data_IF_580665621153
#
_entry.id   IF_580665621153
#
_cell.length_a   1.000
_cell.length_b   1.000
_cell.length_c   1.000
_cell.angle_alpha   90.00
_cell.angle_beta   90.00
_cell.angle_gamma   90.00
#
_symmetry.space_group_name_H-M   'P 1'
#
loop_
_entity.id
_entity.type
_entity.pdbx_description
1 polymer ?
#
# COMPACT_ATOMS: atom_id res chain seq x y z
N UNK A 1 21.00 -44.60 55.52
CA UNK A 1 21.63 -43.15 54.75
C UNK A 1 20.55 -42.21 54.01
N UNK A 2 19.93 -41.50 54.64
CA UNK A 2 18.26 -40.89 54.62
C UNK A 2 18.87 -39.73 53.50
N UNK A 3 19.91 -39.32 53.75
CA UNK A 3 20.17 -37.86 53.08
C UNK A 3 20.74 -38.31 51.84
N UNK A 4 21.17 -39.52 51.58
CA UNK A 4 21.33 -39.82 50.01
C UNK A 4 20.39 -39.82 49.20
N UNK A 5 19.47 -40.73 49.83
CA UNK A 5 18.22 -40.89 48.90
C UNK A 5 16.72 -39.86 48.49
N UNK A 6 16.88 -38.08 49.97
CA UNK A 6 16.65 -37.25 49.45
C UNK A 6 16.95 -36.36 48.35
N UNK A 7 18.64 -36.55 47.83
CA UNK A 7 19.64 -35.99 47.05
C UNK A 7 19.14 -36.60 45.97
N UNK A 8 18.89 -37.83 45.83
CA UNK A 8 18.97 -38.54 44.37
C UNK A 8 17.21 -38.05 44.17
N UNK A 9 16.17 -38.14 45.42
CA UNK A 9 14.65 -37.66 44.69
C UNK A 9 14.33 -36.16 44.33
N UNK A 10 15.40 -35.45 44.81
CA UNK A 10 15.79 -33.90 44.31
C UNK A 10 16.53 -34.02 42.99
N UNK A 11 17.31 -34.64 42.77
CA UNK A 11 17.84 -34.63 41.80
C UNK A 11 17.28 -34.50 40.47
N UNK A 12 15.53 -35.80 40.89
CA UNK A 12 14.96 -36.45 39.63
C UNK A 12 13.90 -35.59 39.62
N UNK A 13 13.83 -34.60 40.70
CA UNK A 13 12.79 -33.89 40.63
C UNK A 13 12.69 -32.72 39.60
N UNK A 14 14.21 -31.98 39.91
CA UNK A 14 15.02 -31.28 39.21
C UNK A 14 15.25 -31.43 37.37
N UNK A 15 15.18 -33.04 37.19
CA UNK A 15 15.31 -33.03 35.94
C UNK A 15 14.38 -33.09 35.37
N UNK A 16 13.04 -33.71 36.19
CA UNK A 16 11.57 -33.50 35.43
C UNK A 16 11.21 -32.26 35.07
N UNK A 17 11.67 -31.33 35.73
CA UNK A 17 11.45 -30.21 36.13
C UNK A 17 12.14 -29.47 34.86
N UNK A 18 13.27 -29.32 34.26
CA UNK A 18 14.47 -29.00 33.70
C UNK A 18 13.59 -29.80 32.05
N UNK A 19 13.48 -30.79 31.94
CA UNK A 19 12.89 -31.48 30.69
C UNK A 19 11.42 -30.85 30.71
N UNK A 20 10.23 -30.77 31.58
CA UNK A 20 9.22 -30.18 30.99
C UNK A 20 9.60 -28.16 30.80
N UNK A 21 10.83 -27.81 31.50
CA UNK A 21 10.79 -26.58 30.88
C UNK A 21 11.23 -26.57 29.24
N UNK A 22 12.11 -27.41 28.76
CA UNK A 22 12.52 -27.44 27.45
C UNK A 22 11.65 -28.10 26.48
N UNK A 23 10.71 -28.72 27.18
CA UNK A 23 9.27 -29.24 26.26
C UNK A 23 8.24 -27.63 26.45
N UNK A 24 7.98 -27.19 27.12
CA UNK A 24 7.46 -26.05 27.03
C UNK A 24 7.78 -25.19 26.34
N UNK A 25 9.13 -24.75 26.43
CA UNK A 25 10.03 -23.76 25.04
C UNK A 25 9.87 -24.02 24.24
N UNK A 26 9.84 -25.53 23.41
CA UNK A 26 9.83 -25.96 22.47
C UNK A 26 8.34 -25.62 21.54
N UNK A 27 7.48 -25.97 22.52
CA UNK A 27 5.65 -25.51 22.82
C UNK A 27 5.67 -24.03 22.29
N UNK A 28 6.25 -22.98 23.06
CA UNK A 28 6.13 -21.42 23.09
C UNK A 28 6.69 -21.48 21.63
N UNK A 29 8.08 -22.16 21.21
CA UNK A 29 8.39 -21.47 19.66
C UNK A 29 7.69 -21.96 18.72
N UNK A 30 7.17 -23.15 18.29
CA UNK A 30 6.06 -23.50 17.55
C UNK A 30 4.83 -23.06 17.33
N UNK A 31 4.17 -22.75 18.74
CA UNK A 31 2.71 -21.53 19.02
C UNK A 31 3.36 -20.41 18.04
N UNK A 32 4.62 -19.59 18.38
CA UNK A 32 4.78 -18.09 17.70
C UNK A 32 5.28 -18.43 16.54
N UNK A 33 5.84 -19.24 16.02
CA UNK A 33 5.66 -19.74 14.74
C UNK A 33 4.76 -19.17 13.57
N UNK A 34 3.82 -20.79 14.81
CA UNK A 34 2.44 -20.73 13.94
C UNK A 34 1.24 -19.18 14.35
N UNK A 35 1.11 -18.52 15.13
CA UNK A 35 0.94 -17.45 15.03
C UNK A 35 1.60 -16.21 14.30
N UNK A 36 2.82 -16.39 13.99
CA UNK A 36 3.56 -15.23 12.99
C UNK A 36 2.77 -15.78 11.51
N UNK A 37 2.91 -17.26 11.02
CA UNK A 37 2.07 -17.65 9.96
C UNK A 37 0.89 -16.71 9.52
N UNK A 38 -0.15 -17.13 10.61
CA UNK A 38 -1.71 -16.57 10.43
C UNK A 38 -1.34 -15.35 10.25
N UNK A 39 -0.90 -14.31 11.16
CA UNK A 39 -0.42 -13.05 10.71
C UNK A 39 -0.18 -12.36 9.39
N UNK A 40 0.77 -13.51 8.44
CA UNK A 40 1.12 -12.96 7.60
C UNK A 40 0.30 -13.11 6.40
N UNK A 41 -0.41 -14.65 6.58
CA UNK A 41 -1.44 -14.69 5.60
C UNK A 41 -2.40 -13.63 5.62
N UNK A 42 -3.58 -13.33 7.35
CA UNK A 42 -4.31 -12.24 6.79
C UNK A 42 -3.94 -11.01 6.55
N UNK A 43 -2.01 -10.51 6.78
CA UNK A 43 -1.71 -9.52 6.27
C UNK A 43 -1.87 -9.94 4.65
N UNK A 44 -1.32 -10.11 3.95
CA UNK A 44 -1.51 -10.41 2.45
C UNK A 44 -3.00 -10.67 1.92
N UNK A 45 -4.04 -11.12 2.03
CA UNK A 45 -5.04 -11.39 2.39
C UNK A 45 -6.29 -9.81 1.93
N UNK A 46 -5.24 -9.29 3.06
CA UNK A 46 -6.25 -7.34 3.45
C UNK A 46 -5.67 -6.99 2.50
N UNK A 47 -3.76 -7.07 1.70
CA UNK A 47 -3.33 -6.36 1.09
C UNK A 47 -4.33 -6.68 -0.30
N UNK A 48 -4.38 -7.50 -0.99
CA UNK A 48 -5.32 -8.10 -2.10
C UNK A 48 -6.81 -7.38 -1.97
N UNK A 49 -7.34 -7.36 -0.71
CA UNK A 49 -8.22 -6.74 -0.63
C UNK A 49 -8.32 -5.02 -0.99
N UNK A 50 -7.97 -4.49 -0.09
CA UNK A 50 -7.15 -3.40 -0.15
C UNK A 50 -6.77 -2.81 -1.43
N UNK A 51 -6.24 -3.94 -2.46
CA UNK A 51 -5.54 -3.47 -4.18
C UNK A 51 -7.05 -3.46 -4.73
N UNK A 52 -8.10 -4.47 -4.77
CA UNK A 52 -9.03 -4.27 -5.28
C UNK A 52 -10.19 -3.32 -5.36
N UNK A 53 -10.23 -2.80 -3.99
CA UNK A 53 -10.80 -1.47 -3.08
C UNK A 53 -10.33 -0.32 -3.87
N UNK A 54 -8.37 -0.20 -4.10
CA UNK A 54 -8.04 0.85 -4.72
C UNK A 54 -8.22 0.73 -6.36
N UNK A 55 -8.51 -0.17 -7.08
CA UNK A 55 -8.81 -0.38 -8.42
C UNK A 55 -10.30 0.09 -8.51
N UNK A 56 -11.12 -0.23 -7.96
CA UNK A 56 -12.81 -0.05 -7.86
C UNK A 56 -13.29 1.46 -7.35
N UNK A 57 -12.18 1.88 -6.33
CA UNK A 57 -12.59 3.49 -6.66
C UNK A 57 -11.96 4.41 -7.57
N UNK A 58 -11.06 4.15 -7.79
CA UNK A 58 -10.47 4.76 -9.16
C UNK A 58 -11.23 4.13 -10.32
N UNK A 59 -11.07 2.91 -10.92
CA UNK A 59 -12.34 2.57 -12.14
C UNK A 59 -13.44 1.82 -12.09
N UNK A 60 -14.05 2.72 -12.05
CA UNK A 60 -15.76 2.65 -11.20
C UNK A 60 -16.64 1.74 -12.65
N UNK A 61 -15.86 2.31 -13.92
CA UNK A 61 -16.79 1.53 -14.91
C UNK A 61 -15.72 0.09 -15.20
N UNK A 62 -14.80 -0.16 -14.95
CA UNK A 62 -13.98 -1.02 -15.27
C UNK A 62 -14.51 -2.37 -14.91
N UNK A 63 -14.30 -3.71 -15.22
CA UNK A 63 -14.42 -4.76 -14.06
C UNK A 63 -13.36 -5.27 -13.41
N UNK A 64 -13.45 -5.31 -12.14
CA UNK A 64 -12.31 -6.07 -11.05
C UNK A 64 -12.41 -7.15 -10.43
N UNK A 65 -12.08 -8.07 -10.77
CA UNK A 65 -12.44 -9.67 -10.43
C UNK A 65 -11.42 -10.28 -9.55
N UNK A 66 -11.29 -10.94 -8.87
CA UNK A 66 -10.69 -11.70 -7.76
C UNK A 66 -10.04 -13.21 -8.48
N UNK A 67 -9.11 -13.36 -8.38
CA UNK A 67 -8.90 -14.72 -9.18
C UNK A 67 -9.08 -15.69 -8.10
N UNK A 68 -9.89 -16.53 -7.72
CA UNK A 68 -10.63 -17.04 -6.96
C UNK A 68 -9.49 -17.94 -5.55
N UNK A 69 -9.55 -17.97 -4.53
CA UNK A 69 -8.65 -18.43 -3.47
C UNK A 69 -8.54 -19.94 -3.91
N UNK A 70 -7.32 -20.42 -3.92
CA UNK A 70 -6.93 -21.97 -4.46
C UNK A 70 -6.38 -22.07 -5.93
N UNK A 71 -6.45 -21.23 -6.96
CA UNK A 71 -6.53 -21.16 -7.88
C UNK A 71 -5.34 -20.68 -8.18
N UNK A 72 -4.56 -21.44 -9.22
CA UNK A 72 -3.09 -20.48 -9.10
C UNK A 72 -3.22 -19.44 -10.04
N UNK A 73 -2.92 -17.84 -9.67
CA UNK A 73 -3.20 -16.99 -10.74
C UNK A 73 -2.25 -15.87 -9.98
N UNK A 74 -2.63 -15.05 -10.95
CA UNK A 74 -2.41 -13.27 -10.20
C UNK A 74 -3.85 -13.01 -9.15
N UNK A 75 -3.20 -11.93 -8.38
CA UNK A 75 -4.44 -11.71 -6.91
C UNK A 75 -5.49 -10.67 -7.66
N UNK A 76 -5.47 -10.16 -8.39
CA UNK A 76 -6.66 -9.33 -9.32
C UNK A 76 -6.59 -9.34 -10.74
N UNK A 77 -7.75 -8.78 -11.26
CA UNK A 77 -7.63 -8.78 -12.74
C UNK A 77 -8.70 -7.67 -13.32
N UNK A 78 -8.29 -6.59 -14.06
CA UNK A 78 -9.05 -5.33 -14.23
C UNK A 78 -9.34 -5.61 -16.13
N UNK A 79 -10.67 -6.02 -15.86
CA UNK A 79 -10.90 -5.45 -17.40
C UNK A 79 -11.17 -4.16 -17.76
N UNK A 80 -10.13 -3.62 -18.34
CA UNK A 80 -10.59 -1.97 -18.82
C UNK A 80 -11.71 -1.83 -19.68
N UNK A 81 -12.40 -0.38 -18.84
CA UNK A 81 -13.80 -0.40 -20.06
C UNK A 81 -13.33 1.13 -20.60
N UNK A 82 -13.52 1.59 -21.94
CA UNK A 82 -13.53 3.18 -22.07
C UNK A 82 -15.14 3.49 -21.45
N UNK A 83 -15.29 4.59 -21.84
CA UNK A 83 -16.62 5.42 -21.39
C UNK A 83 -17.52 5.32 -22.48
N UNK A 84 -17.66 4.40 -23.17
CA UNK A 84 -19.16 3.63 -23.51
C UNK A 84 -19.54 2.20 -23.52
N UNK A 85 -18.81 1.95 -22.33
CA UNK A 85 -18.97 0.70 -21.87
C UNK A 85 -18.24 -0.40 -22.54
N UNK A 86 -17.49 -0.27 -23.20
CA UNK A 86 -16.64 -1.55 -24.38
C UNK A 86 -15.15 -1.64 -24.01
N UNK A 87 -15.44 -3.19 -23.71
CA UNK A 87 -13.51 -3.90 -22.84
C UNK A 87 -12.71 -3.18 -24.30
N UNK A 88 -11.77 -2.71 -23.70
CA UNK A 88 -10.29 -2.54 -24.38
C UNK A 88 -9.44 -2.86 -24.36
N UNK A 89 -9.01 -3.96 -22.96
CA UNK A 89 -7.65 -4.90 -22.53
C UNK A 89 -8.33 -5.21 -21.39
N UNK A 90 -7.14 -5.89 -20.69
CA UNK A 90 -6.95 -6.33 -19.53
C UNK A 90 -5.98 -6.60 -18.82
N UNK A 91 -5.80 -6.11 -17.52
CA UNK A 91 -4.29 -5.81 -16.69
C UNK A 91 -4.42 -7.10 -15.81
N UNK A 92 -3.62 -7.50 -15.73
CA UNK A 92 -3.65 -8.66 -14.32
C UNK A 92 -2.97 -7.55 -13.16
N UNK A 93 -2.67 -7.80 -11.97
CA UNK A 93 -2.08 -7.42 -10.83
C UNK A 93 -1.72 -8.57 -9.54
N UNK A 94 -0.45 -8.40 -9.43
CA UNK A 94 0.05 -9.50 -8.25
C UNK A 94 0.90 -8.27 -7.01
N UNK A 95 0.17 -8.75 -6.18
CA UNK A 95 0.68 -7.98 -4.81
C UNK A 95 1.81 -8.59 -3.88
N UNK A 96 2.75 -7.94 -3.75
CA UNK A 96 3.89 -9.26 -3.05
C UNK A 96 4.04 -8.39 -1.09
N UNK A 97 4.21 -8.56 -0.51
CA UNK A 97 4.62 -8.25 0.75
C UNK A 97 5.64 -8.85 1.59
N UNK A 98 6.70 -8.67 0.89
CA UNK A 98 7.88 -9.87 1.30
C UNK A 98 9.24 -8.27 1.41
N UNK A 99 10.40 -8.82 2.78
CA UNK A 99 11.17 -7.99 3.07
C UNK A 99 12.70 -8.22 1.80
N UNK A 100 12.05 -9.01 0.70
CA UNK A 100 13.13 -9.60 -0.11
C UNK A 100 12.77 -9.97 -1.59
N UNK A 101 13.57 -9.11 -2.14
CA UNK A 101 12.65 -9.26 -3.78
C UNK A 101 13.57 -10.88 -4.24
N UNK A 102 12.65 -11.19 -5.36
CA UNK A 102 12.74 -12.46 -6.39
C UNK A 102 12.46 -12.04 -7.64
N UNK A 103 13.19 -12.58 -8.31
CA UNK A 103 13.07 -12.56 -9.92
C UNK A 103 12.28 -13.53 -10.10
N UNK A 104 11.79 -14.48 -9.58
CA UNK A 104 10.61 -15.53 -9.85
C UNK A 104 9.46 -14.61 -9.93
N UNK A 105 8.96 -13.84 -8.75
CA UNK A 105 8.00 -13.18 -9.19
C UNK A 105 7.22 -12.81 -10.35
N UNK A 106 8.42 -12.06 -11.58
CA UNK A 106 7.92 -11.68 -12.85
C UNK A 106 7.92 -12.96 -13.47
N UNK A 107 8.46 -13.62 -13.68
CA UNK A 107 8.31 -14.81 -13.96
C UNK A 107 7.03 -15.73 -14.27
N UNK A 108 7.02 -15.99 -12.72
CA UNK A 108 5.56 -16.60 -12.31
C UNK A 108 4.07 -15.65 -12.94
N UNK A 109 4.47 -14.03 -12.65
CA UNK A 109 3.61 -12.85 -13.29
C UNK A 109 3.40 -13.14 -15.07
N UNK A 110 4.19 -12.97 -15.73
CA UNK A 110 4.64 -13.81 -16.82
C UNK A 110 3.41 -14.73 -17.11
N UNK A 111 3.54 -15.65 -16.82
CA UNK A 111 3.22 -16.84 -17.12
C UNK A 111 1.60 -16.98 -16.72
N UNK A 112 1.16 -16.19 -15.58
CA UNK A 112 -0.70 -15.31 -15.46
C UNK A 112 -0.64 -14.57 -16.61
N UNK A 113 -0.06 -14.12 -16.71
CA UNK A 113 -0.27 -13.12 -18.42
C UNK A 113 -0.94 -13.81 -19.20
N UNK A 114 0.52 -15.00 -19.74
CA UNK A 114 -0.33 -15.39 -20.68
C UNK A 114 -1.80 -16.18 -20.77
N UNK A 115 -1.45 -17.18 -19.13
CA UNK A 115 -2.26 -18.18 -18.87
C UNK A 115 -4.00 -17.14 -19.17
N UNK A 116 -3.89 -16.20 -18.66
CA UNK A 116 -5.11 -15.02 -18.30
C UNK A 116 -5.66 -14.55 -20.03
N UNK A 117 -4.59 -14.45 -20.70
CA UNK A 117 -4.58 -13.80 -22.04
C UNK A 117 -5.16 -12.29 -21.59
N UNK A 118 -4.38 -11.68 -20.61
CA UNK A 118 -3.92 -10.52 -20.19
C UNK A 118 -2.76 -9.41 -21.40
N UNK A 119 -2.99 -8.15 -21.15
CA UNK A 119 -2.61 -7.41 -22.42
C UNK A 119 -1.19 -6.52 -21.35
N UNK A 120 -1.62 -6.86 -20.12
CA UNK A 120 -0.45 -6.19 -19.25
C UNK A 120 -0.61 -6.88 -17.77
N UNK A 121 0.65 -6.78 -17.08
CA UNK A 121 0.77 -7.24 -15.72
C UNK A 121 1.28 -6.00 -14.78
N UNK A 122 0.72 -5.97 -13.54
CA UNK A 122 1.42 -4.74 -12.94
C UNK A 122 2.22 -5.93 -11.06
N UNK A 123 2.89 -5.66 -10.76
CA UNK A 123 4.02 -6.15 -9.67
C UNK A 123 3.55 -4.75 -8.59
N UNK A 124 2.87 -5.24 -7.68
CA UNK A 124 2.53 -4.19 -6.65
C UNK A 124 3.53 -4.71 -5.64
N UNK A 125 4.44 -4.41 -4.84
CA UNK A 125 5.70 -4.65 -3.86
C UNK A 125 6.17 -3.41 -3.68
N UNK A 126 6.70 -3.67 -2.26
CA UNK A 126 7.02 -2.72 -0.87
C UNK A 126 9.12 -3.33 -1.22
N UNK A 127 9.37 -3.64 -2.00
CA UNK A 127 10.75 -4.14 -2.32
C UNK A 127 11.12 -3.98 -4.03
N UNK A 128 11.76 -3.27 -4.51
CA UNK A 128 12.31 -3.29 -5.51
C UNK A 128 13.69 -4.09 -5.89
N UNK A 129 13.90 -4.37 -7.27
CA UNK A 129 15.00 -5.32 -7.51
C UNK A 129 16.25 -4.04 -7.50
N UNK A 130 17.59 -4.37 -7.24
CA UNK A 130 18.64 -3.81 -7.12
C UNK A 130 18.78 -2.61 -7.99
N UNK A 131 18.42 -2.80 -9.48
CA UNK A 131 18.73 -1.62 -10.14
C UNK A 131 17.16 -0.31 -10.58
N UNK A 132 16.56 -0.72 -9.43
CA UNK A 132 15.12 -0.01 -9.62
C UNK A 132 14.72 0.57 -8.09
N UNK A 133 14.97 2.06 -8.41
CA UNK A 133 14.49 2.88 -6.89
C UNK A 133 13.11 3.54 -6.98
N UNK A 134 12.25 3.11 -8.49
CA UNK A 134 11.33 4.13 -8.75
C UNK A 134 10.06 2.80 -9.89
N UNK A 135 8.67 3.37 -9.40
CA UNK A 135 8.16 2.36 -10.51
C UNK A 135 8.73 2.38 -11.74
N UNK A 136 8.68 1.37 -12.32
CA UNK A 136 8.99 1.09 -14.06
C UNK A 136 8.74 -0.17 -14.71
N UNK A 137 9.08 -0.46 -16.01
CA UNK A 137 9.13 -1.31 -16.89
C UNK A 137 10.23 -2.47 -16.53
N UNK A 138 10.22 -3.66 -16.18
CA UNK A 138 11.13 -4.52 -16.15
C UNK A 138 10.79 -6.16 -16.94
N UNK A 139 11.69 -6.71 -17.99
CA UNK A 139 10.89 -7.66 -18.78
C UNK A 139 9.95 -7.92 -19.07
N UNK A 140 8.65 -6.37 -19.51
CA UNK A 140 7.88 -7.03 -19.90
C UNK A 140 6.57 -6.71 -18.83
N UNK A 141 7.07 -6.53 -17.16
CA UNK A 141 5.64 -6.61 -16.95
C UNK A 141 6.27 -4.60 -15.60
N UNK A 142 5.63 -3.98 -15.17
CA UNK A 142 5.25 -2.69 -14.72
C UNK A 142 5.29 -3.41 -13.22
N UNK A 143 6.50 -2.63 -12.84
CA UNK A 143 6.71 -2.91 -10.93
C UNK A 143 6.22 -1.35 -10.19
N UNK A 144 5.44 -1.67 -9.40
CA UNK A 144 5.25 -0.24 -8.49
C UNK A 144 5.65 -0.32 -6.90
N UNK A 145 5.30 0.69 -6.60
CA UNK A 145 4.91 0.10 -5.04
C UNK A 145 3.27 0.31 -4.76
N UNK A 146 2.77 0.32 -3.35
CA UNK A 146 1.66 0.46 -3.04
C UNK A 146 1.02 1.82 -3.38
N UNK A 147 1.75 2.59 -2.80
CA UNK A 147 1.06 3.77 -3.25
C UNK A 147 0.89 4.53 -4.42
N UNK A 148 1.34 3.63 -5.29
CA UNK A 148 1.90 4.33 -6.86
C UNK A 148 1.10 3.65 -7.68
N UNK A 149 -0.06 1.92 -7.48
CA UNK A 149 -0.80 1.42 -7.96
C UNK A 149 -1.53 2.09 -8.38
N UNK A 150 -2.47 2.96 -7.67
CA UNK A 150 -3.46 3.92 -9.09
C UNK A 150 -2.87 4.81 -9.82
N UNK A 151 -1.73 5.46 -9.79
CA UNK A 151 -1.50 6.19 -10.90
C UNK A 151 -0.64 4.95 -12.25
N UNK A 152 -0.16 4.45 -11.29
CA UNK A 152 0.49 3.25 -12.52
C UNK A 152 -0.87 2.85 -13.65
N UNK A 153 -1.18 2.28 -12.77
CA UNK A 153 -2.93 1.69 -13.07
C UNK A 153 -3.58 2.78 -14.40
N UNK A 154 -3.95 3.96 -13.95
CA UNK A 154 -4.52 4.88 -14.34
C UNK A 154 -3.61 5.11 -16.28
N UNK A 155 -1.86 5.23 -15.74
CA UNK A 155 -1.60 5.21 -16.88
C UNK A 155 -1.53 4.47 -18.21
N UNK A 156 -1.60 2.95 -17.61
CA UNK A 156 -1.49 2.12 -18.38
C UNK A 156 -3.38 2.41 -18.75
N UNK A 157 -4.02 2.22 -18.17
CA UNK A 157 -5.74 1.68 -18.41
C UNK A 157 -5.70 2.93 -19.89
N UNK A 158 -5.24 4.03 -19.28
CA UNK A 158 -5.56 5.34 -20.62
C UNK A 158 -4.25 4.49 -21.96
N UNK A 159 -3.50 4.08 -21.66
CA UNK A 159 -3.03 3.52 -22.97
C UNK A 159 -3.67 2.47 -23.85
N UNK A 160 -4.10 1.08 -23.12
CA UNK A 160 -5.00 0.30 -23.84
C UNK A 160 -6.31 0.87 -24.08
N UNK A 161 -7.00 2.30 -23.78
CA UNK A 161 -8.06 3.05 -24.40
C UNK A 161 -7.56 3.52 -25.67
N UNK A 162 -6.49 3.77 -25.48
CA UNK A 162 -6.01 4.33 -26.90
C UNK A 162 -5.51 3.63 -27.94
N UNK A 163 -4.94 2.56 -27.32
CA UNK A 163 -4.91 1.53 -28.47
C UNK A 163 -5.89 0.85 -29.19
N UNK A 164 -6.65 0.75 -28.34
CA UNK A 164 -8.32 0.08 -28.64
C UNK A 164 -9.12 1.37 -29.98
N UNK A 165 -8.86 2.24 -29.51
CA UNK A 165 -9.51 3.31 -30.01
C UNK A 165 -9.04 3.34 -30.93
N UNK A 166 -7.96 3.13 -31.18
CA UNK A 166 -6.67 3.09 -32.59
C UNK A 166 -7.12 2.04 -33.40
N UNK A 167 -7.21 0.46 -32.59
CA UNK A 167 -7.90 -0.75 -33.83
C UNK A 167 -8.81 -0.68 -34.40
N UNK A 168 -10.17 -0.02 -33.46
CA UNK A 168 -11.40 0.13 -34.02
C UNK A 168 -11.47 0.98 -34.85
N UNK A 169 -10.51 2.41 -34.78
CA UNK A 169 -10.50 2.82 -36.68
C UNK A 169 -9.63 2.21 -37.20
N UNK A 170 -8.77 1.38 -37.06
CA UNK A 170 -8.26 0.44 -38.03
C UNK A 170 -9.03 -0.59 -38.53
N UNK A 171 -9.81 -1.03 -37.74
CA UNK A 171 -11.19 -1.88 -38.66
C UNK A 171 -11.16 -1.69 -39.64
N UNK A 172 -11.55 -0.40 -39.77
CA UNK A 172 -12.56 0.33 -41.78
C UNK A 172 -11.63 0.81 -42.26
N UNK A 173 -10.49 0.41 -42.40
CA UNK A 173 -9.57 0.52 -43.22
C UNK A 173 -8.21 0.14 -43.73
N UNK A 174 -7.89 -0.80 -45.10
CA UNK A 174 -7.40 -2.26 -44.67
C UNK A 174 -5.76 -2.05 -45.46
N UNK A 175 -4.70 -0.87 -45.34
CA UNK A 175 -3.85 -0.28 -45.17
C UNK A 175 -3.34 0.19 -44.37
N UNK A 176 -2.26 -0.40 -43.51
CA UNK A 176 -1.29 0.11 -42.66
C UNK A 176 -0.62 -0.84 -42.02
N UNK A 177 0.43 -1.82 -42.09
CA UNK A 177 1.36 -2.18 -40.98
C UNK A 177 2.52 -1.07 -40.99
N UNK A 178 2.65 -0.35 -41.70
CA UNK A 178 3.68 0.63 -42.19
C UNK A 178 3.42 1.92 -41.30
N UNK A 179 1.97 2.60 -41.42
CA UNK A 179 1.97 3.75 -40.63
C UNK A 179 1.88 3.31 -38.81
N UNK A 180 1.38 2.01 -38.63
CA UNK A 180 1.84 1.90 -36.87
C UNK A 180 3.24 2.19 -36.55
N UNK A 181 4.23 0.89 -37.43
CA UNK A 181 4.85 1.30 -36.86
C UNK A 181 5.93 2.65 -37.34
N UNK A 182 5.41 3.76 -38.48
CA UNK A 182 5.94 4.96 -38.20
C UNK A 182 5.67 6.06 -37.06
N UNK A 183 4.13 5.90 -36.73
CA UNK A 183 3.72 6.02 -35.36
C UNK A 183 4.17 5.81 -33.59
N UNK A 184 4.33 4.51 -33.82
CA UNK A 184 4.89 4.22 -32.37
C UNK A 184 6.64 4.31 -32.31
N UNK A 185 7.39 4.31 -33.54
CA UNK A 185 8.60 4.59 -33.86
C UNK A 185 9.03 6.55 -33.98
N UNK A 186 7.94 7.38 -34.16
CA UNK A 186 7.55 8.52 -34.35
C UNK A 186 7.66 9.28 -33.45
N UNK A 187 8.08 10.68 -33.35
CA UNK A 187 8.54 11.93 -32.63
C UNK A 187 6.93 12.22 -32.09
N UNK A 188 5.80 12.06 -32.53
CA UNK A 188 4.80 11.97 -32.02
C UNK A 188 4.33 11.52 -31.10
N UNK A 189 4.21 10.18 -30.79
CA UNK A 189 4.18 9.68 -29.70
C UNK A 189 4.82 9.26 -28.48
N UNK A 190 6.65 9.62 -28.89
CA UNK A 190 7.57 10.03 -28.20
C UNK A 190 7.22 11.63 -27.30
N UNK A 191 6.53 12.49 -27.78
CA UNK A 191 6.53 13.41 -27.43
C UNK A 191 5.06 13.68 -26.71
N UNK A 192 4.11 12.72 -27.24
CA UNK A 192 2.55 12.94 -25.71
C UNK A 192 3.58 12.17 -24.62
N UNK A 193 3.86 11.04 -24.42
CA UNK A 193 4.35 10.41 -23.50
C UNK A 193 5.24 11.08 -22.35
N UNK A 194 6.04 11.63 -23.37
CA UNK A 194 6.83 12.94 -22.77
C UNK A 194 5.99 14.65 -21.69
N UNK A 195 5.08 15.01 -22.81
CA UNK A 195 4.41 15.70 -22.58
C UNK A 195 3.13 15.28 -21.18
N UNK A 196 2.96 13.79 -20.50
CA UNK A 196 2.08 13.75 -20.21
C UNK A 196 3.13 13.30 -18.91
N UNK A 197 4.64 12.65 -18.75
CA UNK A 197 5.40 12.33 -17.81
C UNK A 197 5.63 14.01 -17.40
N UNK A 198 5.77 14.96 -17.65
CA UNK A 198 5.88 16.47 -17.36
C UNK A 198 4.34 16.72 -16.61
N UNK A 199 3.47 16.50 -17.01
CA UNK A 199 2.26 16.99 -16.41
C UNK A 199 2.07 15.97 -14.72
N UNK A 200 2.60 14.75 -15.17
CA UNK A 200 3.08 14.08 -13.93
C UNK A 200 3.43 15.20 -12.91
N UNK A 201 4.69 14.64 -13.22
CA UNK A 201 6.02 15.67 -12.69
C UNK A 201 5.39 16.91 -12.11
N UNK A 202 4.91 17.84 -12.75
CA UNK A 202 4.23 18.66 -12.48
C UNK A 202 3.17 19.11 -11.43
N UNK A 203 2.56 17.67 -11.31
CA UNK A 203 1.23 17.71 -10.29
C UNK A 203 2.18 16.94 -9.00
N UNK A 204 2.98 16.46 -8.71
CA UNK A 204 3.85 16.01 -7.93
C UNK A 204 4.27 17.52 -7.23
N UNK A 205 5.21 17.67 -7.91
CA UNK A 205 5.84 18.90 -7.25
C UNK A 205 4.58 20.24 -6.95
N UNK A 206 3.64 19.92 -7.49
CA UNK A 206 2.45 20.59 -6.97
C UNK A 206 2.25 20.07 -5.35
N UNK A 207 2.01 19.05 -5.62
CA UNK A 207 1.36 18.21 -3.77
C UNK A 207 2.66 18.43 -3.24
N UNK A 208 4.08 18.27 -3.05
CA UNK A 208 4.96 18.65 -2.64
C UNK A 208 5.43 19.89 -2.14
N UNK A 209 5.11 20.93 -3.23
CA UNK A 209 4.95 22.10 -2.56
C UNK A 209 3.84 22.60 -1.69
N UNK A 210 2.33 22.16 -1.77
CA UNK A 210 1.16 22.42 -0.75
C UNK A 210 1.85 21.77 0.55
N UNK A 211 2.25 20.70 0.77
CA UNK A 211 2.49 19.80 1.56
C UNK A 211 3.40 20.43 2.57
N UNK A 212 4.43 21.07 1.70
CA UNK A 212 5.27 21.65 2.81
C UNK A 212 4.63 23.04 3.36
N UNK A 213 3.97 24.21 2.30
CA UNK A 213 3.10 25.31 3.16
C UNK A 213 2.21 25.06 3.81
N UNK A 214 1.49 23.31 3.99
CA UNK A 214 0.56 23.39 4.94
C UNK A 214 0.95 23.10 6.38
N UNK A 215 2.54 22.58 5.92
CA UNK A 215 3.23 21.96 7.35
C UNK A 215 3.52 23.74 7.89
N UNK A 216 3.81 24.52 7.67
CA UNK A 216 4.00 25.96 7.63
C UNK A 216 2.56 26.71 8.19
N UNK A 217 1.93 26.28 8.07
CA UNK A 217 0.22 26.98 8.44
C UNK A 217 -0.29 26.26 9.73
N UNK A 218 0.27 24.70 9.50
CA UNK A 218 -0.41 24.07 10.29
C UNK A 218 0.66 24.94 11.88
N UNK A 219 2.02 24.62 11.73
CA UNK A 219 2.99 25.45 12.79
C UNK A 219 2.73 26.68 13.37
N UNK A 220 2.02 27.60 12.60
CA UNK A 220 2.06 28.63 12.68
C UNK A 220 0.51 28.83 13.56
N UNK A 221 -0.85 28.22 13.04
CA UNK A 221 -1.95 27.86 13.39
C UNK A 221 -1.65 27.45 15.25
N UNK A 222 -0.38 26.39 14.99
CA UNK A 222 -0.20 26.10 17.09
C UNK A 222 0.33 26.67 17.48
N UNK A 223 1.03 27.69 17.13
CA UNK A 223 1.33 28.75 17.96
C UNK A 223 0.76 30.27 18.48
N UNK A 224 -0.28 29.93 17.29
CA UNK A 224 -1.45 31.43 17.77
C UNK A 224 -2.21 30.39 18.80
N UNK A 225 -2.40 29.14 18.32
CA UNK A 225 -3.67 28.22 19.49
C UNK A 225 -2.64 28.25 20.72
N UNK A 226 -1.58 28.11 20.76
CA UNK A 226 -0.64 28.07 21.84
C UNK A 226 -0.61 29.81 22.68
N UNK A 227 -0.43 30.33 22.24
CA UNK A 227 -0.49 32.28 22.53
C UNK A 227 -1.80 32.64 23.16
N UNK A 228 -2.46 32.00 22.49
CA UNK A 228 -4.21 31.80 23.34
C UNK A 228 -4.21 30.89 24.27
N UNK A 229 -4.19 29.84 24.28
CA UNK A 229 -4.36 28.95 25.51
C UNK A 229 -3.69 29.58 27.07
N UNK A 230 -2.21 30.18 26.65
CA UNK A 230 -1.38 30.43 27.77
C UNK A 230 -2.59 32.24 28.09
N UNK A 231 -2.61 32.71 27.09
CA UNK A 231 -2.98 34.40 27.41
C UNK A 231 -4.65 33.93 28.04
N UNK A 232 -5.27 33.04 27.96
CA UNK A 232 -6.60 32.32 28.77
C UNK A 232 -6.67 31.67 29.82
N UNK A 233 -5.38 30.92 30.11
CA UNK A 233 -5.21 30.32 31.12
C UNK A 233 -4.07 31.36 32.50
N UNK A 234 -3.14 32.42 31.68
CA UNK A 234 -2.98 33.72 32.30
C UNK A 234 -4.53 34.50 32.57
N UNK A 235 -5.38 34.73 32.45
CA UNK A 235 -6.38 35.41 32.87
C UNK A 235 -7.29 34.81 33.69
N UNK A 236 -7.40 33.63 33.48
CA UNK A 236 -7.91 32.65 34.83
C UNK A 236 -7.33 32.55 35.99
N UNK A 237 -6.23 32.64 35.60
CA UNK A 237 -5.14 32.70 36.87
C UNK A 237 -5.15 33.68 38.10
N UNK A 238 -5.22 35.06 36.99
CA UNK A 238 -5.46 36.24 37.35
C UNK A 238 -6.59 36.70 38.16
N UNK A 239 -7.66 35.78 37.76
CA UNK A 239 -8.99 36.23 38.09
C UNK A 239 -9.17 35.55 39.37
N UNK A 240 -8.36 34.16 39.42
CA UNK A 240 -8.84 33.30 40.50
C UNK A 240 -8.08 33.81 41.59
N UNK A 241 -6.74 34.72 41.35
CA UNK A 241 -5.92 35.50 42.39
C UNK A 241 -6.46 36.80 43.07
N UNK A 242 -7.85 37.06 42.07
CA UNK A 242 -8.26 38.19 42.23
C UNK A 242 -9.27 38.32 43.33
N UNK A 243 -10.04 37.13 42.73
CA UNK A 243 -11.37 36.71 43.76
C UNK A 243 -11.42 35.76 44.49
N UNK A 244 -10.34 35.19 45.06
CA UNK A 244 -9.66 34.15 45.69
C UNK A 244 -10.55 32.46 45.45
N UNK A 245 -11.40 31.88 45.91
CA UNK A 245 -12.03 30.41 45.58
C UNK A 245 -13.36 30.50 45.23
N UNK A 246 -13.64 31.57 44.54
CA UNK A 246 -15.53 32.08 44.74
C UNK A 246 -15.04 31.76 42.95
N UNK A 247 -14.14 31.60 41.78
CA UNK A 247 -14.25 31.27 40.69
C UNK A 247 -14.51 30.18 40.00
N UNK A 248 -15.62 29.44 39.84
CA UNK A 248 -15.50 27.95 39.63
C UNK A 248 -14.34 27.33 38.59
N UNK A 249 -13.60 26.00 38.29
CA UNK A 249 -12.86 25.65 37.70
C UNK A 249 -13.53 25.49 36.16
N UNK A 250 -12.65 25.54 35.04
CA UNK A 250 -13.10 25.19 33.62
C UNK A 250 -12.44 23.75 33.63
N UNK A 251 -12.18 22.69 33.06
CA UNK A 251 -11.75 22.15 32.86
C UNK A 251 -10.81 21.59 31.79
N UNK A 252 -11.35 22.62 31.03
CA UNK A 252 -10.81 22.47 29.65
C UNK A 252 -8.74 23.14 30.04
N UNK A 253 -8.75 23.62 31.14
CA UNK A 253 -7.31 24.37 31.19
C UNK A 253 -7.08 24.10 32.73
N UNK A 254 -7.34 22.95 33.26
CA UNK A 254 -6.92 22.13 34.55
C UNK A 254 -5.93 21.19 34.52
N UNK A 255 -5.46 21.05 32.91
CA UNK A 255 -4.24 20.26 32.81
C UNK A 255 -5.09 18.71 32.39
N UNK A 256 -5.99 18.66 33.17
CA UNK A 256 -7.09 17.00 32.99
C UNK A 256 -7.86 17.22 31.69
N UNK A 257 -7.18 16.95 30.82
CA UNK A 257 -7.87 16.83 28.89
C UNK A 257 -7.41 15.11 28.86
N UNK A 258 -8.64 14.41 28.56
CA UNK A 258 -8.43 13.37 28.62
C UNK A 258 -7.78 12.65 27.29
N UNK A 259 -6.83 12.08 27.49
CA UNK A 259 -6.41 11.61 26.50
C UNK A 259 -7.04 10.68 25.39
N UNK A 260 -7.80 11.05 24.82
CA UNK A 260 -8.32 10.19 23.83
C UNK A 260 -7.28 9.32 22.97
N UNK A 261 -6.86 8.58 23.05
CA UNK A 261 -6.25 7.73 22.18
C UNK A 261 -7.05 7.53 20.99
N UNK A 262 -7.23 7.85 19.94
CA UNK A 262 -7.49 7.57 18.50
C UNK A 262 -6.75 6.14 18.60
N UNK A 263 -7.29 5.63 19.26
CA UNK A 263 -6.96 4.06 18.25
C UNK A 263 -7.16 3.52 17.07
N UNK A 264 -6.59 3.66 16.14
CA UNK A 264 -6.62 3.45 14.88
C UNK A 264 -8.09 3.52 13.77
#
# INVERSE_FOLDING_TARGET
NIVKREHELFDMKMKEKETQMESLKKTIDDLKRKSEQGSMQLQGEAQELLLEQILRENFPFDAITEVGKGVEGADCIQLVRNNTGRDCGKIIYESKRTKTWSNSWVDKLKNDMRNKCADIAILVTQVFPKDMDRFGLRDGIWICNFSEVGSVSLLIRHSLIQLYEIQKREENKGDKMQMLYDYLTGLEFRGQVEAIAEGFKAMKDGITRERMQMEKIWKEREKQLEKVLISTSGLYGSVKGIAGASVGDIPLLDGDSPVNEIEY
#
